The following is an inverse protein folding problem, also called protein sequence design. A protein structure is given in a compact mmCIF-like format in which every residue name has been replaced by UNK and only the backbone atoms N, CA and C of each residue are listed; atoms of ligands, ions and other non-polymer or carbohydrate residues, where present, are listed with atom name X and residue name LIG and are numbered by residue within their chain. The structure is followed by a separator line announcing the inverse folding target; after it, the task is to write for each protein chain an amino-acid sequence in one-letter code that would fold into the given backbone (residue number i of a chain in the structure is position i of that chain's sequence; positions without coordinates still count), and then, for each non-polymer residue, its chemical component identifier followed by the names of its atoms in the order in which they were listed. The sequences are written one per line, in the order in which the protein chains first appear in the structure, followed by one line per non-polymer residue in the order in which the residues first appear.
data_IF_292819275365
#
_entry.id   IF_292819275365
#
_cell.length_a   1.000
_cell.length_b   1.000
_cell.length_c   1.000
_cell.angle_alpha   90.00
_cell.angle_beta   90.00
_cell.angle_gamma   90.00
#
_symmetry.space_group_name_H-M   'P 1'
#
loop_
_entity.id
_entity.type
_entity.pdbx_description
1 polymer ?
#
# COMPACT_ATOMS: atom_id res chain seq x y z
N UNK A 1 -6.61 9.34 -9.26
CA UNK A 1 -6.86 8.16 -8.07
C UNK A 1 -6.81 6.79 -8.75
N UNK A 2 -6.05 5.80 -8.86
CA UNK A 2 -6.86 4.17 -9.31
C UNK A 2 -7.26 3.67 -8.32
N UNK A 3 -7.64 4.04 -7.18
CA UNK A 3 -8.75 2.92 -6.22
C UNK A 3 -10.09 2.94 -6.64
N UNK A 4 -10.71 4.16 -7.46
CA UNK A 4 -12.10 4.25 -7.83
C UNK A 4 -12.42 3.64 -8.99
N UNK A 5 -11.25 3.01 -9.60
CA UNK A 5 -11.51 1.93 -10.98
C UNK A 5 -11.80 1.15 -10.46
N UNK A 6 -11.28 0.46 -9.63
CA UNK A 6 -11.64 -1.02 -9.11
C UNK A 6 -13.08 -1.49 -8.35
N UNK A 7 -13.23 -0.19 -7.64
CA UNK A 7 -14.64 0.46 -6.98
C UNK A 7 -15.84 0.20 -7.65
N UNK A 8 -15.29 0.93 -8.84
CA UNK A 8 -16.64 1.32 -9.34
C UNK A 8 -16.70 0.09 -10.21
N UNK A 9 -15.93 -0.69 -10.86
CA UNK A 9 -16.04 -1.84 -11.88
C UNK A 9 -16.82 -3.24 -10.80
N UNK A 10 -16.72 -3.08 -9.65
CA UNK A 10 -17.53 -3.79 -8.68
C UNK A 10 -18.37 -3.50 -8.45
N UNK A 11 -18.96 -2.36 -8.31
CA UNK A 11 -19.94 -1.74 -8.11
C UNK A 11 -20.71 -1.86 -9.32
N UNK A 12 -20.33 -1.79 -10.27
CA UNK A 12 -20.97 -1.77 -11.31
C UNK A 12 -21.79 -3.49 -11.94
N UNK A 13 -20.90 -4.38 -11.06
CA UNK A 13 -21.28 -5.81 -11.45
C UNK A 13 -22.48 -6.11 -10.13
N UNK A 14 -21.98 -5.40 -9.28
CA UNK A 14 -23.25 -5.52 -8.12
C UNK A 14 -24.59 -5.09 -8.76
N UNK A 15 -24.21 -3.93 -8.95
CA UNK A 15 -25.90 -3.26 -10.11
C UNK A 15 -26.15 -4.20 -11.19
N UNK A 16 -25.41 -4.57 -12.23
CA UNK A 16 -25.99 -5.17 -12.90
C UNK A 16 -26.33 -6.50 -12.54
N UNK A 17 -26.14 -6.93 -11.17
CA UNK A 17 -26.75 -8.60 -10.71
C UNK A 17 -25.56 -9.60 -10.95
N UNK A 18 -24.31 -9.51 -11.61
CA UNK A 18 -23.26 -10.18 -11.76
C UNK A 18 -22.86 -10.39 -10.68
N UNK A 19 -22.60 -10.08 -9.49
CA UNK A 19 -21.80 -10.16 -8.76
C UNK A 19 -22.87 -10.02 -7.16
N UNK A 20 -23.05 -11.31 -6.28
CA UNK A 20 -23.58 -10.99 -4.96
C UNK A 20 -22.47 -11.06 -4.11
N UNK A 21 -22.43 -9.75 -3.07
CA UNK A 21 -21.33 -9.83 -2.28
C UNK A 21 -21.86 -10.37 -0.84
N UNK A 22 -22.81 -10.90 -0.34
CA UNK A 22 -23.79 -12.00 0.21
C UNK A 22 -23.11 -13.52 -0.04
N UNK A 23 -22.60 -13.57 -1.26
CA UNK A 23 -22.01 -15.31 -1.71
C UNK A 23 -20.71 -15.44 -1.55
N UNK A 24 -20.56 -16.09 -0.54
CA UNK A 24 -19.03 -16.45 -0.64
C UNK A 24 -18.16 -16.93 -1.64
N UNK A 25 -19.33 -17.65 -2.35
CA UNK A 25 -18.42 -18.17 -3.75
C UNK A 25 -18.08 -17.15 -4.73
N UNK A 26 -19.22 -16.53 -5.00
CA UNK A 26 -19.00 -14.76 -5.72
C UNK A 26 -17.65 -14.58 -5.26
N UNK A 27 -17.34 -14.07 -4.06
CA UNK A 27 -15.99 -13.38 -3.66
C UNK A 27 -15.25 -14.18 -3.78
N UNK A 28 -15.07 -15.21 -3.58
CA UNK A 28 -14.36 -16.11 -4.10
C UNK A 28 -13.78 -16.18 -5.14
N UNK A 29 -14.52 -16.03 -6.43
CA UNK A 29 -14.17 -16.14 -7.45
C UNK A 29 -13.52 -14.93 -8.22
N UNK A 30 -13.92 -13.59 -7.50
CA UNK A 30 -13.23 -12.56 -7.43
C UNK A 30 -12.21 -12.17 -7.19
N UNK A 31 -12.03 -12.78 -5.90
CA UNK A 31 -10.75 -13.24 -5.30
C UNK A 31 -9.68 -13.85 -6.27
N UNK A 32 -9.99 -14.91 -6.42
CA UNK A 32 -9.08 -15.67 -7.70
C UNK A 32 -8.63 -15.09 -9.35
N UNK A 33 -10.20 -14.19 -9.84
CA UNK A 33 -10.00 -13.48 -10.79
C UNK A 33 -8.80 -12.11 -11.42
N UNK A 34 -9.64 -11.40 -10.01
CA UNK A 34 -9.26 -10.17 -9.50
C UNK A 34 -7.99 -9.67 -9.03
N UNK A 35 -7.78 -10.65 -7.93
CA UNK A 35 -6.55 -10.34 -6.75
C UNK A 35 -5.43 -9.94 -7.60
N UNK A 36 -4.72 -11.38 -8.62
CA UNK A 36 -3.46 -11.13 -9.55
C UNK A 36 -3.18 -9.85 -9.53
N UNK A 37 -4.50 -9.60 -10.57
CA UNK A 37 -4.43 -8.14 -11.43
C UNK A 37 -4.59 -6.83 -10.84
N UNK A 38 -5.43 -6.91 -9.71
CA UNK A 38 -5.23 -5.70 -8.47
C UNK A 38 -3.78 -5.41 -8.14
N UNK A 39 -3.35 -6.38 -7.67
CA UNK A 39 -1.82 -6.53 -7.24
C UNK A 39 -0.73 -6.33 -8.25
N UNK A 40 -1.36 -6.54 -9.44
CA UNK A 40 -0.30 -6.02 -10.13
C UNK A 40 -0.13 -4.49 -10.42
N UNK A 41 -1.08 -4.31 -11.01
CA UNK A 41 -1.53 -3.07 -10.56
C UNK A 41 -1.27 -1.77 -9.74
N UNK A 42 -1.45 -2.47 -8.72
CA UNK A 42 -0.86 -1.63 -7.30
C UNK A 42 0.49 -1.66 -7.13
N UNK A 43 1.25 -2.66 -7.90
CA UNK A 43 2.68 -2.34 -7.76
C UNK A 43 3.13 -2.06 -8.89
N UNK A 44 3.08 -1.59 -10.36
CA UNK A 44 2.60 -0.83 -10.69
C UNK A 44 3.44 1.16 -10.63
N UNK A 45 1.96 0.86 -10.08
CA UNK A 45 1.78 2.32 -9.23
C UNK A 45 2.66 2.60 -7.59
N UNK A 46 3.24 1.58 -7.18
CA UNK A 46 4.18 1.92 -6.14
C UNK A 46 5.53 1.67 -6.85
N UNK A 47 5.91 1.34 -8.00
CA UNK A 47 7.18 1.13 -8.43
C UNK A 47 7.22 2.83 -9.49
N UNK A 48 6.21 3.20 -9.72
CA UNK A 48 6.20 4.46 -10.66
C UNK A 48 6.21 5.54 -8.97
N UNK A 49 5.36 5.47 -8.10
CA UNK A 49 5.52 6.42 -6.98
C UNK A 49 6.88 6.53 -6.51
N UNK A 50 7.70 5.87 -6.46
CA UNK A 50 8.73 5.04 -5.72
C UNK A 50 9.56 6.05 -6.46
N UNK A 51 10.12 5.17 -7.91
CA UNK A 51 10.95 5.41 -8.70
C UNK A 51 10.82 7.66 -8.85
N UNK A 52 9.83 7.97 -9.35
CA UNK A 52 9.01 9.29 -9.39
C UNK A 52 10.38 9.99 -8.74
N UNK A 53 10.62 11.12 -9.77
CA UNK A 53 11.14 12.57 -8.99
C UNK A 53 10.26 13.04 -8.98
N UNK A 54 10.36 13.64 -7.23
CA UNK A 54 9.11 14.82 -6.58
C UNK A 54 9.91 15.93 -7.13
N UNK A 55 10.09 16.84 -7.33
CA UNK A 55 9.93 18.18 -7.69
C UNK A 55 10.06 18.94 -6.52
N UNK A 56 11.12 19.57 -6.29
CA UNK A 56 11.44 20.82 -5.19
C UNK A 56 10.18 21.72 -5.25
N UNK A 57 9.45 21.54 -4.29
CA UNK A 57 8.78 22.84 -4.04
C UNK A 57 8.54 23.67 -3.19
N UNK A 58 9.26 25.03 -2.66
CA UNK A 58 9.25 25.78 -2.01
C UNK A 58 8.15 26.29 -1.01
N UNK A 59 7.09 26.03 -1.17
CA UNK A 59 5.86 26.18 -0.58
C UNK A 59 4.94 24.83 0.07
N UNK A 60 5.54 23.50 0.28
CA UNK A 60 5.37 22.47 1.00
C UNK A 60 6.45 21.66 1.31
N UNK A 61 5.93 21.41 2.39
CA UNK A 61 7.16 20.95 3.55
C UNK A 61 7.36 18.97 3.15
N UNK A 62 7.25 19.27 1.55
CA UNK A 62 7.67 17.82 0.85
C UNK A 62 9.13 18.13 0.53
N UNK A 63 9.77 17.05 0.99
CA UNK A 63 10.96 16.87 0.40
C UNK A 63 11.34 15.98 -0.87
N UNK A 64 12.14 17.00 -1.70
CA UNK A 64 12.60 16.93 -3.12
C UNK A 64 13.45 15.85 -3.30
N UNK A 65 13.40 15.12 -4.43
CA UNK A 65 13.71 13.82 -4.44
C UNK A 65 13.19 12.35 -4.92
N UNK A 66 13.95 11.08 -5.22
CA UNK A 66 13.07 10.32 -5.30
C UNK A 66 12.72 9.26 -4.19
N UNK A 67 11.14 9.08 -3.53
CA UNK A 67 11.17 8.56 -2.59
C UNK A 67 12.07 7.20 -2.12
N UNK A 68 11.96 6.46 -3.27
CA UNK A 68 12.89 5.27 -2.70
C UNK A 68 14.54 5.62 -2.47
N UNK A 69 15.13 6.63 -3.06
CA UNK A 69 16.54 7.02 -2.11
C UNK A 69 16.40 7.47 -1.12
N UNK A 70 15.52 8.93 -1.16
CA UNK A 70 14.82 9.37 0.01
C UNK A 70 14.62 8.36 1.69
N UNK A 71 14.23 7.11 1.14
CA UNK A 71 14.12 6.03 1.96
C UNK A 71 15.43 5.49 2.28
N UNK A 72 16.34 4.79 1.13
CA UNK A 72 17.21 4.05 1.58
C UNK A 72 18.48 4.82 1.84
N UNK A 73 18.87 5.88 1.18
CA UNK A 73 19.77 6.87 1.18
C UNK A 73 19.67 8.47 1.87
N UNK A 74 18.95 8.25 2.40
CA UNK A 74 18.69 9.39 2.95
C UNK A 74 19.79 10.67 3.54
N UNK A 75 20.79 9.76 3.63
CA UNK A 75 22.28 10.60 3.97
C UNK A 75 22.55 11.37 3.16
N UNK A 76 22.60 11.13 1.59
CA UNK A 76 22.67 11.99 0.43
C UNK A 76 22.02 13.25 0.39
N UNK A 77 20.93 13.43 1.16
CA UNK A 77 20.06 13.96 1.17
C UNK A 77 20.22 15.27 2.68
N UNK A 78 21.27 14.67 3.34
CA UNK A 78 21.43 15.42 4.43
C UNK A 78 20.71 15.35 5.68
N UNK A 79 20.09 13.65 5.41
CA UNK A 79 19.13 13.06 6.86
C UNK A 79 20.13 13.32 8.01
N UNK A 80 19.69 13.05 9.05
CA UNK A 80 20.30 12.70 10.24
C UNK A 80 19.89 10.91 10.24
N UNK A 81 20.45 9.73 11.50
CA UNK A 81 20.19 9.00 12.26
C UNK A 81 19.05 9.14 13.03
N UNK A 82 18.06 8.92 12.62
CA UNK A 82 16.87 9.21 14.28
C UNK A 82 16.49 7.92 14.91
N UNK A 83 17.10 6.68 14.97
CA UNK A 83 16.66 5.61 15.35
C UNK A 83 17.22 5.44 16.43
N UNK A 84 16.21 5.07 17.53
CA UNK A 84 16.16 4.80 18.93
C UNK A 84 16.52 3.55 19.01
N UNK A 85 18.24 3.48 20.21
CA UNK A 85 18.17 1.97 19.98
C UNK A 85 17.10 1.24 21.31
N UNK A 86 16.46 0.00 20.74
CA UNK A 86 15.72 -0.50 21.63
C UNK A 86 16.70 -1.54 22.62
N UNK A 87 16.25 -1.15 24.00
CA UNK A 87 16.58 -1.86 24.92
C UNK A 87 16.46 -3.29 25.57
N UNK A 88 15.07 -3.67 24.70
CA UNK A 88 14.68 -4.74 24.58
C UNK A 88 14.39 -5.43 22.96
N UNK A 89 14.75 -6.70 22.83
CA UNK A 89 14.39 -7.05 21.51
C UNK A 89 12.89 -7.68 22.11
N UNK A 90 12.11 -7.81 23.08
CA UNK A 90 10.68 -7.91 23.09
C UNK A 90 9.97 -6.91 22.26
N UNK A 91 9.95 -6.26 22.31
CA UNK A 91 8.96 -5.03 22.08
C UNK A 91 8.68 -4.70 20.21
N UNK A 92 10.45 -5.56 19.65
CA UNK A 92 10.34 -5.97 18.32
C UNK A 92 9.85 -7.54 17.64
N UNK A 93 9.78 -7.97 18.67
CA UNK A 93 8.95 -9.62 18.67
C UNK A 93 7.56 -9.56 18.56
N UNK A 94 7.18 -8.74 19.82
CA UNK A 94 5.65 -8.21 19.71
C UNK A 94 5.32 -7.18 18.56
N UNK A 95 5.78 -6.43 18.73
CA UNK A 95 5.39 -5.64 16.87
C UNK A 95 5.29 -6.76 15.84
N UNK A 96 6.70 -7.81 15.04
CA UNK A 96 6.66 -8.40 14.27
C UNK A 96 5.32 -9.47 14.38
N UNK A 97 4.92 -10.18 15.39
CA UNK A 97 4.50 -10.59 15.83
C UNK A 97 2.44 -10.15 15.57
N UNK A 98 2.33 -8.80 15.64
CA UNK A 98 1.48 -8.15 15.27
C UNK A 98 1.24 -8.06 14.28
N UNK A 99 2.21 -7.68 13.25
CA UNK A 99 2.07 -7.38 12.12
C UNK A 99 2.04 -8.76 10.93
N UNK A 100 2.94 -9.64 11.36
CA UNK A 100 3.10 -11.16 10.97
C UNK A 100 2.00 -11.97 10.83
N UNK A 101 1.39 -12.05 11.93
CA UNK A 101 0.41 -12.56 12.54
C UNK A 101 -1.22 -12.25 12.09
N UNK A 102 -1.23 -10.53 12.31
CA UNK A 102 -2.43 -9.99 11.23
C UNK A 102 -2.01 -9.50 9.28
N UNK A 103 -2.83 -9.99 9.08
CA UNK A 103 -2.72 -9.77 7.09
C UNK A 103 -3.47 -8.46 8.00
N UNK A 104 -2.67 -6.92 7.29
CA UNK A 104 -3.47 -5.69 7.47
C UNK A 104 -4.95 -6.22 7.05
N UNK A 105 -6.16 -6.00 8.24
CA UNK A 105 -7.14 -5.84 8.13
C UNK A 105 -7.57 -4.86 7.17
N UNK A 106 -7.36 -5.13 5.43
CA UNK A 106 -7.37 -4.31 4.37
C UNK A 106 -9.34 -4.42 4.54
N UNK A 107 -9.96 -2.99 4.66
CA UNK A 107 -11.17 -2.98 4.12
C UNK A 107 -11.92 -3.35 4.33
N UNK A 108 -12.69 -4.41 5.38
CA UNK A 108 -14.11 -5.07 5.66
C UNK A 108 -14.59 -4.33 7.29
N UNK A 109 -15.38 -3.46 6.60
CA UNK A 109 -16.97 -2.68 6.62
C UNK A 109 -17.67 -2.53 5.83
#
# INVERSE_FOLDING_TARGET
MCGNVWMNHFKDMSDFALLDTSDSVHLECIRYCFLPVISKHMNEVCNIWTTHRVRRNNRMSCPAGKPEVLFFQSEVYGARDCKISLVDNRELNDVEREYSQRLPELGVT
#
